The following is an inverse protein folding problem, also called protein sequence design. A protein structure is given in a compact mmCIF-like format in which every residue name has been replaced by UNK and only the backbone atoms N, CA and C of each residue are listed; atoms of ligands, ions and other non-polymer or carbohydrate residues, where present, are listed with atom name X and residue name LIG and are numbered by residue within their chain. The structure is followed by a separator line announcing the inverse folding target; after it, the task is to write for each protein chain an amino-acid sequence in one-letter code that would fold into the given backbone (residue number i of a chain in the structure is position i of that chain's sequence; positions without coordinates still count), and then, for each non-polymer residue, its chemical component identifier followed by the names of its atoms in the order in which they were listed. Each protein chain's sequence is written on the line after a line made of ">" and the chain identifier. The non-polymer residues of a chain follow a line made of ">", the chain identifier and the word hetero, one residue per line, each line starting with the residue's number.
data_IF_328758035300
#
_entry.id   IF_328758035300
#
_cell.length_a   1.000
_cell.length_b   1.000
_cell.length_c   1.000
_cell.angle_alpha   90.00
_cell.angle_beta   90.00
_cell.angle_gamma   90.00
#
_symmetry.space_group_name_H-M   'P 1'
#
loop_
_entity.id
_entity.type
_entity.pdbx_description
1 polymer ?
#
# COMPACT_ATOMS: atom_id res chain seq x y z
N UNK A 1 22.18 -3.94 10.34
CA UNK A 1 20.56 -4.74 10.53
C UNK A 1 19.73 -3.26 10.29
N UNK A 2 19.32 -2.72 9.58
CA UNK A 2 18.78 -1.41 9.43
C UNK A 2 17.12 -2.06 10.41
N UNK A 3 16.56 -1.04 11.43
CA UNK A 3 15.39 -0.89 12.61
C UNK A 3 13.89 -0.57 11.36
N UNK A 4 13.98 -0.90 10.54
CA UNK A 4 12.89 -0.71 9.39
C UNK A 4 11.69 -2.13 9.41
N UNK A 5 10.90 -1.17 9.69
CA UNK A 5 9.68 -2.24 8.86
C UNK A 5 9.72 -2.63 7.67
N UNK A 6 8.87 -3.61 7.88
CA UNK A 6 8.00 -4.25 6.20
C UNK A 6 6.83 -3.78 6.44
N UNK A 7 6.71 -3.25 5.01
CA UNK A 7 4.94 -2.82 4.66
C UNK A 7 4.66 -3.91 3.77
N UNK A 8 3.42 -4.13 3.82
CA UNK A 8 2.71 -5.17 3.09
C UNK A 8 1.24 -4.04 2.33
N UNK A 9 0.97 -4.66 1.93
CA UNK A 9 -0.51 -4.64 0.97
C UNK A 9 -1.24 -5.56 -0.38
N UNK A 10 -2.40 -5.77 -0.31
CA UNK A 10 -3.00 -6.46 -1.06
C UNK A 10 -3.88 -5.98 -1.54
N UNK A 11 -4.12 -5.70 -3.10
CA UNK A 11 -5.84 -4.53 -3.48
C UNK A 11 -6.46 -5.62 -4.20
N UNK A 12 -7.53 -6.06 -3.69
CA UNK A 12 -8.43 -6.85 -4.06
C UNK A 12 -9.92 -6.10 -5.13
N UNK A 13 -9.86 -6.72 -6.04
CA UNK A 13 -11.37 -5.98 -6.73
C UNK A 13 -12.10 -7.45 -6.86
N UNK A 14 -13.14 -7.38 -7.12
CA UNK A 14 -14.28 -8.49 -6.97
C UNK A 14 -13.99 -9.78 -6.50
N UNK A 15 -13.00 -9.71 -5.49
CA UNK A 15 -12.50 -11.15 -5.26
C UNK A 15 -11.31 -11.53 -5.93
N UNK A 16 -10.72 -10.47 -7.04
CA UNK A 16 -9.18 -11.26 -7.48
C UNK A 16 -8.23 -9.99 -7.30
N UNK A 17 -6.82 -10.61 -6.88
CA UNK A 17 -5.84 -9.97 -6.27
C UNK A 17 -5.17 -8.97 -7.54
N UNK A 18 -5.59 -7.97 -7.62
CA UNK A 18 -5.12 -6.51 -9.17
C UNK A 18 -3.94 -6.20 -8.62
N UNK A 19 -3.83 -5.95 -7.41
CA UNK A 19 -2.11 -5.24 -7.20
C UNK A 19 -1.82 -5.94 -5.61
N UNK A 20 -0.58 -6.22 -5.62
CA UNK A 20 0.15 -6.51 -4.35
C UNK A 20 1.64 -5.94 -4.24
N UNK A 21 1.77 -5.78 -3.09
CA UNK A 21 3.24 -4.92 -3.02
C UNK A 21 3.64 -5.64 -1.33
N UNK A 22 5.18 -6.01 -1.47
CA UNK A 22 5.84 -6.20 -0.38
C UNK A 22 7.04 -5.44 -0.12
N UNK A 23 7.11 -4.50 0.89
CA UNK A 23 8.72 -3.86 0.52
C UNK A 23 8.88 -2.87 2.00
N UNK A 24 10.29 -3.11 2.17
CA UNK A 24 10.96 -2.45 3.49
C UNK A 24 10.65 -0.78 3.74
N UNK A 25 10.00 -0.33 4.55
CA UNK A 25 9.88 0.86 4.59
C UNK A 25 11.31 1.79 4.30
N UNK A 26 11.07 2.83 3.06
CA UNK A 26 12.05 4.04 3.20
C UNK A 26 12.53 4.14 4.84
N UNK A 27 11.72 4.86 5.29
CA UNK A 27 12.17 5.44 7.16
C UNK A 27 12.23 4.55 8.74
N UNK A 28 12.78 4.53 9.19
CA UNK A 28 12.79 3.45 10.32
C UNK A 28 11.67 4.37 11.09
N UNK A 29 10.54 3.99 11.83
CA UNK A 29 9.25 4.42 12.40
C UNK A 29 9.92 4.36 13.63
N UNK A 30 9.61 5.49 14.38
CA UNK A 30 9.53 5.85 15.70
C UNK A 30 8.36 4.87 16.54
N UNK A 31 7.11 4.22 16.04
CA UNK A 31 6.01 3.29 16.64
C UNK A 31 5.67 2.44 15.81
N UNK A 32 5.03 1.42 16.89
CA UNK A 32 4.47 0.29 15.60
C UNK A 32 2.85 1.48 14.67
N UNK A 33 2.77 2.50 15.56
CA UNK A 33 1.51 2.63 14.92
C UNK A 33 2.28 3.46 13.72
N UNK A 34 2.90 4.50 13.63
CA UNK A 34 3.92 5.16 12.47
C UNK A 34 4.04 4.31 11.44
N UNK A 35 4.89 2.76 11.70
CA UNK A 35 4.33 1.57 10.75
C UNK A 35 3.60 1.28 10.12
N UNK A 36 2.30 1.42 11.14
CA UNK A 36 1.26 1.10 10.23
C UNK A 36 0.11 2.05 9.51
N UNK A 37 0.77 3.19 9.79
CA UNK A 37 0.03 4.88 9.22
C UNK A 37 0.93 4.64 7.58
N UNK A 38 2.22 4.41 7.55
CA UNK A 38 3.03 4.17 6.25
C UNK A 38 2.34 2.97 5.69
N UNK A 39 2.25 1.91 6.14
CA UNK A 39 2.09 0.52 5.50
C UNK A 39 0.29 1.32 4.40
N UNK A 40 -0.41 1.90 5.69
CA UNK A 40 -1.68 1.93 5.33
C UNK A 40 -1.54 3.45 4.15
N UNK A 41 -1.02 4.65 4.27
CA UNK A 41 -0.54 5.18 3.05
C UNK A 41 0.14 5.22 1.64
N UNK A 42 0.42 3.63 1.98
CA UNK A 42 0.86 2.95 0.35
C UNK A 42 -0.11 2.04 -0.13
N UNK A 43 -1.26 1.35 0.69
CA UNK A 43 -1.74 0.74 0.15
C UNK A 43 -3.38 1.79 -0.38
N UNK A 44 -3.44 3.40 -0.03
CA UNK A 44 -4.15 3.89 -0.09
C UNK A 44 -3.77 4.62 -1.26
N UNK A 45 -2.33 5.58 -1.63
CA UNK A 45 -1.92 5.45 -2.77
C UNK A 45 -2.57 4.27 -3.90
N UNK A 46 -2.04 3.52 -3.98
CA UNK A 46 -2.31 1.94 -4.89
C UNK A 46 -3.57 2.52 -5.25
N UNK A 47 -4.89 2.30 -4.14
CA UNK A 47 -6.18 2.81 -4.15
C UNK A 47 -6.29 3.58 -4.72
N UNK A 48 -5.96 4.89 -4.59
CA UNK A 48 -6.33 6.01 -5.67
C UNK A 48 -5.85 5.97 -7.30
N UNK A 49 -4.57 5.16 -7.46
CA UNK A 49 -3.79 4.82 -8.62
C UNK A 49 -5.18 4.51 -9.10
N UNK A 50 -5.35 3.29 -8.99
CA UNK A 50 -6.34 2.16 -9.61
C UNK A 50 -7.71 2.62 -9.69
N UNK A 51 -8.57 3.51 -8.63
CA UNK A 51 -9.29 4.30 -8.84
C UNK A 51 -9.16 5.20 -10.08
N UNK A 52 -8.11 5.70 -10.33
CA UNK A 52 -8.10 6.70 -11.85
C UNK A 52 -7.57 5.60 -13.06
N UNK A 53 -7.16 4.85 -13.09
CA UNK A 53 -7.46 3.92 -13.66
C UNK A 53 -8.57 3.43 -14.65
N UNK A 54 -9.54 3.39 -13.65
CA UNK A 54 -10.95 2.64 -13.95
C UNK A 54 -11.89 3.77 -14.70
N UNK A 55 -11.15 5.04 -13.73
CA UNK A 55 -12.15 6.33 -14.67
C UNK A 55 -11.89 6.67 -15.99
N UNK A 56 -10.23 6.91 -16.46
CA UNK A 56 -10.18 6.44 -17.57
C UNK A 56 -10.78 5.43 -18.39
N UNK A 57 -11.34 4.03 -17.94
CA UNK A 57 -11.38 2.51 -18.69
C UNK A 57 -13.18 3.46 -18.81
N UNK A 58 -13.75 4.38 -18.27
CA UNK A 58 -15.37 4.51 -18.05
C UNK A 58 -15.90 3.30 -16.86
N UNK A 59 -14.86 3.00 -16.29
CA UNK A 59 -15.43 2.04 -15.01
C UNK A 59 -15.58 2.81 -13.95
#
# INVERSE_FOLDING_TARGET
>A
DSRKSTSAYILLMGGSCVSWKVQLQPVVALSTTESEYIATTEAIKESIWVKGVLEELNY
#
